data_IF_152242741800
#
_entry.id   IF_152242741800
#
_cell.length_a   1.000
_cell.length_b   1.000
_cell.length_c   1.000
_cell.angle_alpha   90.00
_cell.angle_beta   90.00
_cell.angle_gamma   90.00
#
_symmetry.space_group_name_H-M   'P 1'
#
loop_
_entity.id
_entity.type
_entity.pdbx_description
1 polymer ?
#
# COMPACT_ATOMS: atom_id res chain seq x y z
N UNK A 1 25.42 -35.00 33.83
CA UNK A 1 24.75 -33.42 33.32
C UNK A 1 24.85 -32.74 32.44
N UNK A 2 23.89 -32.98 31.51
CA UNK A 2 23.71 -32.28 30.32
C UNK A 2 22.14 -31.35 30.47
N UNK A 3 22.81 -29.98 30.52
CA UNK A 3 21.69 -29.14 30.26
C UNK A 3 21.46 -28.86 28.95
N UNK A 4 19.95 -29.16 29.20
CA UNK A 4 19.20 -29.05 27.60
C UNK A 4 19.01 -28.16 27.77
N UNK A 5 19.42 -26.81 26.75
CA UNK A 5 18.75 -25.70 26.45
C UNK A 5 17.62 -25.72 26.00
N UNK A 6 16.78 -25.11 26.39
CA UNK A 6 14.92 -25.10 26.10
C UNK A 6 15.21 -24.54 24.60
N UNK A 7 14.55 -24.89 23.29
CA UNK A 7 14.17 -24.04 22.40
C UNK A 7 13.09 -23.46 22.35
N UNK A 8 13.47 -21.99 22.30
CA UNK A 8 12.74 -20.50 22.54
C UNK A 8 11.95 -20.79 21.18
N UNK A 9 10.57 -21.08 21.46
CA UNK A 9 9.90 -21.60 20.25
C UNK A 9 8.77 -20.35 21.35
N UNK A 10 9.22 -19.23 21.34
CA UNK A 10 8.08 -18.13 22.06
C UNK A 10 7.92 -17.47 20.43
N UNK A 11 6.08 -17.20 20.95
CA UNK A 11 4.83 -16.76 20.70
C UNK A 11 5.12 -16.10 19.33
N UNK A 12 4.74 -16.94 18.49
CA UNK A 12 3.93 -16.46 17.27
C UNK A 12 2.23 -16.20 18.05
N UNK A 13 2.28 -14.89 18.33
CA UNK A 13 1.16 -14.19 18.71
C UNK A 13 -0.05 -15.00 18.16
N UNK A 14 -0.89 -15.64 18.54
CA UNK A 14 -2.03 -16.18 17.81
C UNK A 14 -2.91 -14.86 17.48
N UNK A 15 -3.16 -14.72 16.65
CA UNK A 15 -4.10 -13.70 16.77
C UNK A 15 -5.24 -14.28 17.03
N UNK A 16 -6.68 -13.46 17.97
CA UNK A 16 -7.57 -13.97 18.68
C UNK A 16 -7.92 -14.89 17.42
N UNK A 17 -8.36 -15.86 17.79
CA UNK A 17 -8.97 -16.92 16.74
C UNK A 17 -10.34 -16.68 16.13
N UNK A 18 -10.38 -15.55 14.97
CA UNK A 18 -11.57 -15.22 14.85
C UNK A 18 -12.56 -16.66 13.93
N UNK A 19 -13.31 -17.35 14.74
CA UNK A 19 -14.05 -18.20 13.83
C UNK A 19 -14.59 -17.27 12.45
N UNK A 20 -14.68 -18.15 11.05
CA UNK A 20 -14.88 -17.99 10.32
C UNK A 20 -15.90 -17.39 10.53
N UNK A 21 -17.32 -17.88 10.98
CA UNK A 21 -18.54 -16.94 11.17
C UNK A 21 -18.57 -15.51 12.12
N UNK A 22 -17.82 -15.41 12.80
CA UNK A 22 -17.58 -13.86 13.44
C UNK A 22 -16.64 -13.00 12.95
N UNK A 23 -15.99 -13.69 11.96
CA UNK A 23 -14.75 -12.75 11.02
C UNK A 23 -15.86 -12.25 9.39
N UNK A 24 -16.69 -13.55 9.32
CA UNK A 24 -18.20 -13.40 8.32
C UNK A 24 -18.94 -12.19 8.82
N UNK A 25 -19.83 -12.36 9.56
CA UNK A 25 -20.95 -11.48 10.37
C UNK A 25 -20.21 -10.07 10.51
N UNK A 26 -18.90 -9.88 11.37
CA UNK A 26 -18.20 -8.66 11.41
C UNK A 26 -18.10 -7.63 10.19
N UNK A 27 -17.72 -8.58 9.11
CA UNK A 27 -17.16 -7.86 8.38
C UNK A 27 -18.24 -7.68 7.27
N UNK A 28 -19.78 -8.16 7.52
CA UNK A 28 -20.95 -7.62 6.97
C UNK A 28 -21.32 -6.38 7.90
N UNK A 29 -21.57 -6.63 8.82
CA UNK A 29 -21.58 -5.55 9.46
C UNK A 29 -21.16 -4.33 9.65
N UNK A 30 -20.07 -4.33 9.34
CA UNK A 30 -18.88 -3.64 9.24
C UNK A 30 -19.10 -2.72 7.78
N UNK A 31 -19.32 -3.28 6.58
CA UNK A 31 -19.65 -3.42 5.33
C UNK A 31 -20.69 -2.60 5.05
N UNK A 32 -22.33 -3.41 5.82
CA UNK A 32 -23.29 -2.27 6.01
C UNK A 32 -23.44 -1.74 7.12
N UNK A 33 -22.59 -1.03 8.10
CA UNK A 33 -22.66 0.16 8.30
C UNK A 33 -22.05 0.93 7.24
N UNK A 34 -21.13 0.49 6.58
CA UNK A 34 -20.50 1.79 5.96
C UNK A 34 -21.14 1.91 4.79
N UNK A 35 -21.82 1.09 4.19
CA UNK A 35 -22.85 1.68 2.75
C UNK A 35 -23.85 2.35 3.55
N UNK A 36 -24.71 1.74 4.86
CA UNK A 36 -25.27 2.42 5.54
C UNK A 36 -25.28 4.21 5.42
N UNK A 37 -24.27 4.53 6.26
CA UNK A 37 -23.32 5.48 6.21
C UNK A 37 -23.25 6.66 4.83
N UNK A 38 -22.90 5.92 3.82
CA UNK A 38 -22.49 6.23 2.64
C UNK A 38 -23.94 6.64 1.95
N UNK A 39 -24.92 6.33 2.06
CA UNK A 39 -25.79 5.97 1.46
C UNK A 39 -27.31 6.96 2.04
N UNK A 40 -26.58 6.95 3.30
CA UNK A 40 -27.69 7.62 4.21
C UNK A 40 -27.43 9.41 4.51
N UNK A 41 -26.05 9.74 4.71
CA UNK A 41 -25.11 10.73 4.30
C UNK A 41 -25.30 11.80 3.77
N UNK A 42 -25.65 11.51 2.14
CA UNK A 42 -26.07 12.35 1.30
C UNK A 42 -27.46 12.97 1.60
N UNK A 43 -28.51 11.90 1.82
CA UNK A 43 -29.54 12.05 2.05
C UNK A 43 -30.32 12.83 3.28
N UNK A 44 -29.20 12.78 3.93
CA UNK A 44 -29.31 13.54 5.62
C UNK A 44 -28.73 14.95 5.01
N UNK A 45 -27.67 15.51 4.23
CA UNK A 45 -27.49 16.41 3.91
C UNK A 45 -28.01 17.32 3.06
N UNK A 46 -29.48 16.49 2.41
CA UNK A 46 -30.65 17.09 1.53
C UNK A 46 -30.05 16.97 -0.04
N UNK A 47 -28.92 16.27 -0.11
CA UNK A 47 -28.16 16.05 -1.53
C UNK A 47 -28.70 15.41 -2.72
N UNK A 48 -30.13 15.27 -2.33
CA UNK A 48 -31.55 14.50 -3.31
C UNK A 48 -31.08 14.12 -4.58
N UNK A 49 -30.83 15.74 -5.13
CA UNK A 49 -30.69 15.97 -6.91
C UNK A 49 -29.11 15.24 -6.83
N UNK A 50 -28.38 15.30 -6.33
CA UNK A 50 -27.24 14.32 -6.72
C UNK A 50 -26.85 13.25 -6.99
N UNK A 51 -27.99 12.19 -6.26
CA UNK A 51 -28.04 10.83 -6.44
C UNK A 51 -28.80 10.36 -7.79
N UNK A 52 -30.02 11.51 -8.16
CA UNK A 52 -31.02 11.41 -9.29
C UNK A 52 -29.77 11.54 -10.71
N UNK A 53 -28.90 12.50 -10.47
CA UNK A 53 -27.68 12.38 -11.37
C UNK A 53 -27.23 10.73 -11.79
N UNK A 54 -27.27 10.47 -10.95
CA UNK A 54 -25.90 9.11 -11.08
C UNK A 54 -26.91 7.87 -12.11
N UNK A 55 -28.14 8.39 -12.69
CA UNK A 55 -28.26 7.79 -13.59
C UNK A 55 -27.99 8.15 -15.01
N UNK A 56 -27.64 9.45 -14.98
CA UNK A 56 -27.44 10.20 -15.74
C UNK A 56 -25.62 10.05 -16.58
N UNK A 57 -24.97 9.03 -15.71
CA UNK A 57 -23.96 8.65 -16.27
C UNK A 57 -23.86 7.98 -17.63
N UNK A 58 -22.65 8.51 -18.27
CA UNK A 58 -22.54 7.82 -19.50
C UNK A 58 -22.07 6.60 -19.54
N UNK A 59 -22.60 5.09 -19.33
CA UNK A 59 -22.07 3.73 -19.14
C UNK A 59 -20.51 3.48 -20.14
N UNK A 60 -19.96 4.09 -21.45
CA UNK A 60 -19.07 4.17 -21.70
C UNK A 60 -17.63 4.40 -20.60
N UNK A 61 -17.73 5.50 -20.07
CA UNK A 61 -16.78 6.09 -19.32
C UNK A 61 -16.94 5.21 -18.16
N UNK A 62 -18.12 5.16 -17.42
CA UNK A 62 -17.83 4.19 -16.27
C UNK A 62 -16.98 2.76 -16.45
N UNK A 63 -17.23 2.07 -17.65
CA UNK A 63 -16.23 1.12 -18.08
C UNK A 63 -15.41 1.17 -18.29
N UNK A 64 -14.85 2.37 -18.71
CA UNK A 64 -12.84 2.59 -19.21
C UNK A 64 -12.81 2.93 -17.06
N UNK A 65 -13.98 3.79 -16.28
CA UNK A 65 -13.48 3.51 -15.40
C UNK A 65 -12.39 2.48 -13.85
N UNK A 66 -13.92 1.13 -14.37
CA UNK A 66 -13.51 0.13 -14.33
C UNK A 66 -12.66 -0.10 -14.79
N UNK A 67 -11.96 -0.17 -16.07
CA UNK A 67 -10.77 -0.79 -16.93
C UNK A 67 -9.44 -0.29 -15.76
N UNK A 68 -9.49 1.28 -15.50
CA UNK A 68 -8.58 1.74 -14.85
C UNK A 68 -8.60 1.29 -13.46
N UNK A 69 -9.56 0.33 -12.61
CA UNK A 69 -9.70 -0.23 -11.30
C UNK A 69 -8.58 -1.03 -11.51
N UNK A 70 -8.95 -1.85 -12.70
CA UNK A 70 -8.41 -3.28 -12.96
C UNK A 70 -6.73 -2.90 -12.93
N UNK A 71 -6.49 -1.87 -13.46
CA UNK A 71 -4.86 -1.57 -14.39
C UNK A 71 -4.60 -0.85 -12.70
N UNK A 72 -5.25 -0.65 -11.97
CA UNK A 72 -4.25 -0.08 -10.58
C UNK A 72 -4.43 -1.61 -9.38
N UNK A 73 -5.47 -1.99 -9.38
CA UNK A 73 -5.07 -3.43 -8.57
C UNK A 73 -3.94 -4.40 -8.96
N UNK A 74 -3.95 -4.53 -10.27
CA UNK A 74 -2.58 -4.94 -10.74
C UNK A 74 -1.58 -4.64 -10.86
N UNK A 75 -1.54 -3.53 -11.01
CA UNK A 75 -0.34 -2.27 -10.76
C UNK A 75 0.57 -2.51 -9.24
N UNK A 76 -0.77 -2.75 -8.35
CA UNK A 76 -0.19 -2.75 -6.75
C UNK A 76 -0.13 -3.97 -6.61
N UNK A 77 -0.47 -4.99 -6.78
CA UNK A 77 -0.18 -6.27 -6.76
C UNK A 77 1.21 -6.61 -7.17
N UNK A 78 1.84 -5.74 -8.59
CA UNK A 78 3.08 -6.20 -9.01
C UNK A 78 4.01 -4.60 -8.23
N UNK A 79 3.39 -3.90 -7.71
CA UNK A 79 4.24 -3.06 -6.84
C UNK A 79 5.24 -3.78 -5.49
N UNK A 80 4.18 -4.76 -4.89
CA UNK A 80 4.04 -5.48 -3.38
C UNK A 80 4.85 -6.47 -3.94
N UNK A 81 4.81 -7.03 -5.41
CA UNK A 81 5.17 -8.26 -5.68
C UNK A 81 7.28 -7.85 -5.83
N UNK A 82 7.55 -6.78 -6.56
CA UNK A 82 8.56 -6.17 -6.60
C UNK A 82 9.39 -5.35 -5.25
N UNK A 83 8.17 -5.19 -4.63
CA UNK A 83 9.37 -4.69 -3.10
C UNK A 83 9.61 -5.85 -2.08
N UNK A 84 8.32 -6.73 -2.00
CA UNK A 84 8.39 -7.97 -0.83
C UNK A 84 9.02 -8.73 -1.71
N UNK A 85 8.85 -9.52 -3.27
CA UNK A 85 9.39 -11.09 -3.72
C UNK A 85 10.29 -10.98 -3.95
N UNK A 86 11.39 -9.89 -4.50
CA UNK A 86 12.02 -9.71 -5.15
C UNK A 86 13.17 -10.63 -5.38
N UNK A 87 14.67 -11.04 -6.04
CA UNK A 87 14.75 -12.19 -6.74
C UNK A 87 15.61 -13.11 -5.29
N UNK A 88 15.23 -12.89 -4.21
CA UNK A 88 15.67 -13.71 -2.74
C UNK A 88 14.33 -13.98 -2.28
N UNK A 89 13.32 -14.19 -2.98
CA UNK A 89 12.16 -14.04 -2.31
C UNK A 89 11.29 -15.11 -3.53
N UNK A 90 10.55 -16.31 -3.40
CA UNK A 90 10.29 -16.92 -4.06
C UNK A 90 8.37 -16.77 -3.66
N UNK A 91 8.26 -15.54 -3.46
CA UNK A 91 6.61 -15.66 -3.84
C UNK A 91 6.15 -15.90 -4.96
N UNK A 92 5.03 -16.93 -5.17
CA UNK A 92 4.39 -16.57 -6.83
C UNK A 92 3.40 -15.75 -6.60
N UNK A 93 3.00 -15.14 -7.83
CA UNK A 93 2.09 -14.33 -8.50
C UNK A 93 0.61 -14.05 -7.39
N UNK A 94 0.41 -15.30 -7.34
CA UNK A 94 -0.84 -16.20 -6.38
C UNK A 94 -0.80 -15.43 -5.33
N UNK A 95 0.16 -15.94 -4.45
CA UNK A 95 0.74 -15.73 -3.11
C UNK A 95 0.49 -14.10 -2.36
N UNK A 96 1.60 -13.50 -3.75
CA UNK A 96 1.31 -11.92 -3.61
C UNK A 96 0.12 -11.29 -3.89
N UNK A 97 -0.66 -11.85 -4.72
CA UNK A 97 -1.86 -11.65 -4.68
C UNK A 97 -3.16 -11.33 -3.86
N UNK A 98 -2.96 -13.01 -3.13
CA UNK A 98 -3.54 -12.86 -1.94
C UNK A 98 -3.31 -12.33 -0.24
N UNK A 99 -1.95 -11.82 -0.35
CA UNK A 99 -1.59 -10.98 0.53
C UNK A 99 -1.94 -9.66 0.47
N UNK A 100 -1.35 -9.35 -0.89
CA UNK A 100 -1.54 -7.49 -1.06
C UNK A 100 -3.30 -7.42 -0.70
N UNK A 101 -3.93 -8.24 -1.63
CA UNK A 101 -5.61 -7.87 -1.89
C UNK A 101 -6.00 -8.14 -0.63
N UNK A 102 -5.52 -8.84 0.24
CA UNK A 102 -6.16 -9.84 1.36
C UNK A 102 -6.25 -8.04 2.62
N UNK A 103 -4.87 -7.58 2.42
CA UNK A 103 -4.57 -6.61 3.14
C UNK A 103 -5.40 -5.16 2.97
N UNK A 104 -5.27 -5.12 1.62
CA UNK A 104 -6.25 -3.51 1.08
C UNK A 104 -7.61 -4.33 1.70
N UNK A 105 -8.09 -5.21 1.76
CA UNK A 105 -9.67 -5.94 2.25
C UNK A 105 -9.45 -5.14 3.63
N UNK A 106 -8.62 -5.49 4.85
CA UNK A 106 -7.99 -5.51 6.12
C UNK A 106 -7.85 -3.49 5.99
N UNK A 107 -7.40 -3.53 5.43
CA UNK A 107 -7.04 -1.35 5.88
C UNK A 107 -8.66 -1.02 5.65
N UNK A 108 -9.40 -1.47 4.84
CA UNK A 108 -10.86 -1.50 4.63
C UNK A 108 -11.88 -1.42 6.03
N UNK A 109 -11.75 -2.19 6.31
CA UNK A 109 -12.69 -3.07 6.93
C UNK A 109 -12.32 -2.53 8.48
N UNK A 110 -10.65 -2.72 8.76
CA UNK A 110 -10.53 -2.33 9.87
C UNK A 110 -9.97 -1.49 10.13
N UNK A 111 -10.62 -0.60 10.38
CA UNK A 111 -10.72 0.65 11.13
C UNK A 111 -9.65 1.61 12.05
N UNK A 112 -8.81 0.91 12.47
CA UNK A 112 -7.33 0.80 12.64
C UNK A 112 -6.70 2.05 12.53
N UNK A 113 -6.55 2.95 11.76
CA UNK A 113 -6.16 3.88 11.06
C UNK A 113 -5.02 3.71 9.86
N UNK A 114 -5.95 2.38 9.20
CA UNK A 114 -4.74 2.09 7.92
C UNK A 114 -4.42 0.87 8.18
N UNK A 115 -3.68 0.12 9.85
CA UNK A 115 -2.99 -0.57 10.19
C UNK A 115 -3.26 -1.98 10.19
N UNK A 116 -4.74 -2.45 9.15
CA UNK A 116 -5.13 -3.41 9.27
C UNK A 116 -4.23 -4.18 8.40
N UNK A 117 -4.03 -3.85 6.98
CA UNK A 117 -3.45 -4.29 5.85
C UNK A 117 -2.46 -4.41 6.17
N UNK A 118 -1.27 -3.38 7.36
CA UNK A 118 0.04 -3.61 7.40
C UNK A 118 0.20 -5.19 8.20
N UNK A 119 -0.59 -4.87 9.87
CA UNK A 119 -0.86 -5.58 10.49
C UNK A 119 -0.79 -7.27 9.82
N UNK A 120 -1.68 -7.66 9.18
CA UNK A 120 -1.96 -8.54 8.10
C UNK A 120 -1.13 -9.22 7.09
N UNK A 121 -0.18 -8.05 6.21
CA UNK A 121 0.94 -8.49 5.28
C UNK A 121 1.61 -8.54 6.00
N UNK A 122 2.08 -8.18 7.13
CA UNK A 122 3.04 -8.72 8.56
C UNK A 122 2.76 -9.81 8.77
N UNK A 123 1.88 -10.10 9.52
CA UNK A 123 1.49 -11.90 9.76
C UNK A 123 1.56 -12.55 8.65
N UNK A 124 1.34 -12.28 7.74
CA UNK A 124 1.04 -13.21 6.57
C UNK A 124 2.68 -13.81 6.10
N UNK A 125 3.67 -12.66 5.96
CA UNK A 125 5.05 -12.87 5.56
C UNK A 125 5.93 -13.40 6.87
N UNK A 126 5.74 -13.03 7.79
CA UNK A 126 5.86 -14.07 9.08
C UNK A 126 5.76 -15.45 9.12
N UNK A 127 4.90 -15.80 8.89
CA UNK A 127 4.26 -17.04 8.35
C UNK A 127 4.45 -17.62 7.22
N UNK A 128 5.18 -17.18 6.33
CA UNK A 128 6.06 -17.64 4.97
C UNK A 128 7.85 -17.83 5.49
N UNK A 129 7.32 -17.41 6.84
CA UNK A 129 9.42 -17.91 7.06
C UNK A 129 10.33 -16.09 6.77
N UNK A 130 9.61 -15.35 7.07
CA UNK A 130 10.24 -13.77 6.42
C UNK A 130 10.73 -13.60 7.92
N UNK A 131 12.11 -13.18 8.04
CA UNK A 131 12.68 -12.68 9.41
C UNK A 131 12.13 -11.19 9.75
N UNK A 132 11.69 -11.44 11.24
CA UNK A 132 11.23 -9.75 11.15
C UNK A 132 11.45 -8.33 10.86
N UNK A 133 12.58 -8.35 10.84
CA UNK A 133 13.23 -7.15 10.52
C UNK A 133 12.99 -6.89 8.95
N UNK A 134 13.12 -7.84 8.11
CA UNK A 134 13.18 -7.85 6.87
C UNK A 134 11.99 -7.40 6.58
N UNK A 135 10.65 -8.21 6.83
CA UNK A 135 9.49 -7.81 6.73
C UNK A 135 9.27 -5.98 7.02
N UNK A 136 9.62 -5.81 8.37
CA UNK A 136 9.60 -4.38 8.48
C UNK A 136 10.32 -3.05 7.75
N UNK A 137 11.47 -3.71 7.21
CA UNK A 137 12.48 -2.94 6.31
C UNK A 137 11.25 -3.36 4.99
N UNK A 138 11.17 -3.89 3.92
CA UNK A 138 10.14 -4.54 3.19
C UNK A 138 8.50 -3.50 3.27
N UNK A 139 8.18 -3.62 4.10
CA UNK A 139 7.00 -2.98 4.63
C UNK A 139 6.99 -1.44 4.58
N UNK A 140 8.24 -0.56 5.08
CA UNK A 140 8.30 0.76 5.13
C UNK A 140 8.76 1.16 3.95
N UNK A 141 9.50 0.11 2.94
CA UNK A 141 9.74 0.87 1.76
C UNK A 141 8.84 0.63 1.03
N UNK A 142 7.78 -0.85 0.75
CA UNK A 142 6.10 -0.32 0.46
C UNK A 142 5.39 0.53 0.12
N UNK A 143 5.24 1.04 1.64
CA UNK A 143 4.93 2.30 2.16
C UNK A 143 5.37 3.49 1.37
N UNK A 144 6.68 3.68 1.67
CA UNK A 144 7.77 4.88 0.98
C UNK A 144 7.72 5.48 -0.48
N UNK A 145 7.55 3.93 -1.30
CA UNK A 145 7.43 4.25 -2.74
C UNK A 145 5.96 4.35 -2.68
N UNK A 146 4.86 3.89 -1.82
CA UNK A 146 3.66 4.30 -2.42
C UNK A 146 3.07 5.73 -1.96
N UNK A 147 3.53 5.98 -1.12
CA UNK A 147 3.25 7.48 -0.72
C UNK A 147 4.20 8.49 -0.74
N UNK A 148 5.16 8.38 -1.30
CA UNK A 148 6.32 9.23 -2.17
C UNK A 148 5.53 10.27 -3.66
N UNK A 149 4.81 9.19 -3.93
CA UNK A 149 3.86 10.36 -4.95
C UNK A 149 2.92 11.23 -4.96
N UNK A 150 2.60 11.25 -3.35
CA UNK A 150 1.58 12.59 -3.00
C UNK A 150 2.53 13.76 -3.09
N UNK A 151 3.26 13.92 -2.65
CA UNK A 151 4.17 14.95 -2.18
C UNK A 151 4.73 15.67 -4.17
N UNK A 152 4.87 14.58 -4.22
CA UNK A 152 5.65 14.83 -5.87
C UNK A 152 4.66 15.40 -6.74
N UNK A 153 3.72 14.66 -6.57
CA UNK A 153 2.19 15.09 -7.53
C UNK A 153 1.94 16.38 -7.45
N UNK A 154 2.08 16.54 -5.97
CA UNK A 154 1.35 17.79 -5.56
C UNK A 154 2.48 19.39 -5.72
N UNK A 155 3.83 19.02 -5.87
CA UNK A 155 5.11 19.97 -5.88
C UNK A 155 4.69 20.06 -7.49
N UNK A 156 4.76 18.91 -8.69
CA UNK A 156 4.78 18.94 -9.75
C UNK A 156 3.84 19.49 -10.59
N UNK A 157 2.52 19.05 -10.14
CA UNK A 157 1.19 19.74 -10.57
C UNK A 157 1.00 21.24 -9.99
N UNK A 158 1.67 21.45 -8.45
CA UNK A 158 1.53 22.79 -7.90
C UNK A 158 1.99 23.66 -8.87
N UNK A 159 3.47 23.73 -9.39
CA UNK A 159 4.79 24.32 -10.43
C UNK A 159 3.47 24.25 -11.48
N UNK A 160 3.26 23.40 -12.15
CA UNK A 160 2.93 23.45 -13.45
C UNK A 160 1.70 24.45 -13.39
N UNK A 161 0.74 24.29 -12.42
CA UNK A 161 -0.34 25.16 -12.78
C UNK A 161 0.09 27.17 -11.83
N UNK A 162 0.84 27.13 -11.09
CA UNK A 162 1.17 28.16 -11.19
C UNK A 162 2.43 28.75 -11.84
N UNK A 163 2.51 28.39 -12.67
CA UNK A 163 3.97 28.80 -13.84
C UNK A 163 3.25 29.06 -15.05
N UNK A 164 1.22 28.76 -14.94
CA UNK A 164 0.39 29.15 -16.10
C UNK A 164 1.13 28.27 -17.22
N UNK A 165 1.72 26.76 -17.20
CA UNK A 165 1.79 25.84 -18.27
C UNK A 165 0.68 25.13 -18.53
N UNK A 166 -0.11 24.97 -17.54
CA UNK A 166 -1.23 23.98 -17.16
C UNK A 166 -2.23 24.94 -17.14
N UNK A 167 -3.97 24.88 -18.28
CA UNK A 167 -4.68 25.92 -17.74
C UNK A 167 -5.55 25.27 -15.91
N UNK A 168 -6.05 25.82 -15.22
CA UNK A 168 -6.67 25.95 -14.22
C UNK A 168 -6.26 26.73 -13.74
N UNK A 169 -6.97 27.00 -11.93
CA UNK A 169 -6.77 28.09 -11.07
C UNK A 169 -5.68 28.08 -10.38
N UNK A 170 -4.86 29.11 -10.09
CA UNK A 170 -3.44 28.92 -9.67
C UNK A 170 -3.48 29.79 -8.48
N UNK A 171 -4.16 29.63 -7.37
CA UNK A 171 -4.30 30.46 -6.35
C UNK A 171 -3.24 30.12 -5.10
N UNK A 172 -2.54 30.26 -4.60
CA UNK A 172 -1.58 30.20 -3.50
C UNK A 172 -1.95 29.19 -2.48
N UNK A 173 -3.24 29.05 -2.17
CA UNK A 173 -3.64 28.08 -1.50
C UNK A 173 -3.92 26.47 -1.64
N UNK A 174 -3.95 26.69 -3.04
CA UNK A 174 -3.98 25.73 -4.33
C UNK A 174 -2.65 24.76 -4.39
N UNK A 175 -1.60 25.48 -4.56
CA UNK A 175 -0.61 24.84 -5.51
C UNK A 175 0.54 25.47 -4.26
N UNK A 176 0.74 26.78 -3.84
CA UNK A 176 2.05 26.96 -3.53
C UNK A 176 2.03 26.64 -1.52
N UNK A 177 0.89 27.02 -1.06
CA UNK A 177 0.98 25.72 -0.10
C UNK A 177 0.75 24.52 0.00
N UNK A 178 -0.04 23.36 -0.56
CA UNK A 178 0.49 22.23 -0.73
C UNK A 178 1.88 21.73 -0.99
N UNK A 179 2.41 22.73 -2.19
CA UNK A 179 3.71 21.95 -2.68
C UNK A 179 5.03 22.45 -2.05
N UNK A 180 4.47 23.44 -0.98
CA UNK A 180 5.42 23.75 0.40
C UNK A 180 5.86 22.65 1.37
N UNK A 181 4.55 22.14 2.06
CA UNK A 181 4.42 21.36 2.86
C UNK A 181 4.31 20.02 2.22
N UNK A 182 4.67 19.62 0.82
CA UNK A 182 4.71 18.50 0.26
C UNK A 182 6.57 18.21 0.21
N UNK A 183 7.41 19.47 0.29
CA UNK A 183 8.63 19.76 -0.06
C UNK A 183 8.98 19.25 1.30
N UNK A 184 8.76 19.88 2.26
CA UNK A 184 9.13 19.61 3.45
C UNK A 184 8.86 18.38 4.67
N UNK A 185 7.62 17.64 3.73
CA UNK A 185 7.70 16.11 4.37
C UNK A 185 8.87 15.50 3.30
N UNK A 186 9.07 15.70 1.91
CA UNK A 186 10.03 14.57 1.23
C UNK A 186 11.66 15.24 1.89
N UNK A 187 11.81 16.92 2.81
CA UNK A 187 13.24 16.93 3.20
C UNK A 187 12.91 16.00 4.89
N UNK A 188 12.16 15.66 5.04
CA UNK A 188 11.75 15.27 6.63
C UNK A 188 12.48 13.80 6.14
N UNK A 189 11.38 13.03 4.87
CA UNK A 189 11.57 11.34 4.23
C UNK A 189 13.38 11.40 4.16
N UNK A 190 14.11 12.07 3.47
CA UNK A 190 15.20 12.14 3.08
C UNK A 190 16.37 12.40 4.47
N UNK A 191 16.06 13.20 5.22
CA UNK A 191 16.65 13.21 6.52
C UNK A 191 16.62 11.89 7.77
N UNK A 192 15.44 11.56 6.94
CA UNK A 192 15.44 9.75 7.90
C UNK A 192 15.71 9.06 7.25
N UNK A 193 16.08 9.18 5.49
CA UNK A 193 17.24 8.22 5.04
C UNK A 193 18.58 7.97 5.78
N UNK A 194 18.93 9.41 6.08
CA UNK A 194 20.18 9.72 6.19
C UNK A 194 20.82 9.41 7.53
N UNK A 195 19.73 8.92 8.60
CA UNK A 195 19.71 8.26 9.78
C UNK A 195 20.80 6.95 9.67
N UNK A 196 22.23 7.00 10.15
CA UNK A 196 22.93 5.40 10.18
C UNK A 196 22.12 4.59 10.69
N UNK A 197 22.35 2.86 10.67
CA UNK A 197 21.41 1.95 11.00
C UNK A 197 22.35 1.70 12.45
N UNK A 198 22.76 2.36 13.08
CA UNK A 198 23.68 2.05 13.98
C UNK A 198 23.98 2.89 15.22
N UNK A 199 22.79 4.20 14.92
CA UNK A 199 22.14 5.18 15.41
C UNK A 199 21.74 4.73 16.97
N UNK A 200 21.01 3.84 17.05
CA UNK A 200 20.56 3.27 18.34
C UNK A 200 21.83 2.77 19.14
N UNK A 201 22.88 2.24 18.56
CA UNK A 201 24.17 1.69 19.45
C UNK A 201 25.15 2.65 19.75
N UNK A 202 25.19 3.79 18.96
CA UNK A 202 25.64 5.14 19.58
C UNK A 202 25.25 5.51 20.24
N UNK A 203 24.09 5.96 20.67
CA UNK A 203 22.63 6.61 21.24
C UNK A 203 22.61 6.06 22.76
N UNK A 204 22.44 4.51 22.82
CA UNK A 204 22.63 3.70 23.81
C UNK A 204 24.66 3.64 24.63
N UNK A 205 25.53 4.01 23.56
CA UNK A 205 26.69 4.25 24.35
C UNK A 205 26.56 5.46 25.16
N UNK A 206 26.09 6.62 24.88
CA UNK A 206 26.06 7.42 24.98
C UNK A 206 25.21 7.62 26.60
N UNK A 207 24.13 6.77 26.81
CA UNK A 207 23.63 6.73 27.77
C UNK A 207 24.17 5.93 28.94
N UNK A 208 23.64 6.70 29.97
CA UNK A 208 24.44 6.41 31.75
C UNK A 208 23.30 5.44 32.16
N UNK A 209 24.03 3.82 32.65
CA UNK A 209 22.89 2.70 33.15
C UNK A 209 22.42 1.85 32.16
N UNK A 210 22.03 0.83 32.89
CA UNK A 210 21.42 -0.55 31.95
C UNK A 210 20.21 -0.13 31.21
N UNK A 211 19.27 0.17 32.46
CA UNK A 211 17.71 0.65 31.61
C UNK A 211 17.81 1.75 31.02
N UNK A 212 18.30 2.84 30.96
CA UNK A 212 17.96 3.93 29.91
C UNK A 212 18.93 3.34 28.42
N UNK A 213 20.17 2.56 29.13
CA UNK A 213 20.73 1.72 27.38
C UNK A 213 19.23 0.86 26.86
N UNK A 214 19.01 0.29 27.20
CA UNK A 214 18.11 -0.62 27.01
C UNK A 214 16.97 -0.09 26.33
N UNK A 215 16.19 1.24 27.09
CA UNK A 215 15.05 2.23 26.27
C UNK A 215 15.43 2.85 25.17
N UNK A 216 17.05 3.50 24.95
CA UNK A 216 17.54 4.09 24.09
C UNK A 216 17.58 3.18 23.16
N UNK A 217 17.75 1.97 23.29
CA UNK A 217 17.96 0.79 21.90
C UNK A 217 16.74 0.50 21.61
N UNK A 218 15.90 0.61 22.37
CA UNK A 218 14.39 -0.06 21.80
C UNK A 218 14.19 1.56 20.97
N UNK A 219 13.93 2.70 21.71
CA UNK A 219 13.41 3.88 20.93
C UNK A 219 13.63 3.75 19.33
N UNK A 220 15.48 3.91 19.67
CA UNK A 220 16.11 3.92 18.61
C UNK A 220 16.12 3.05 17.44
N UNK A 221 14.99 1.60 17.79
CA UNK A 221 15.26 0.66 16.63
C UNK A 221 14.07 1.31 15.33
N UNK A 222 13.34 2.03 15.83
CA UNK A 222 12.34 2.17 14.73
C UNK A 222 12.75 3.55 13.68
N UNK A 223 13.03 4.31 14.43
CA UNK A 223 14.08 5.48 13.02
C UNK A 223 15.28 4.51 12.26
N UNK A 224 15.62 3.41 13.22
CA UNK A 224 16.68 3.01 12.27
C UNK A 224 16.17 2.30 11.30
N UNK A 225 14.87 0.81 11.42
CA UNK A 225 14.28 0.14 10.45
C UNK A 225 13.27 1.53 9.38
N UNK A 226 12.63 2.55 9.61
CA UNK A 226 12.34 3.72 8.77
C UNK A 226 13.18 4.13 7.86
N UNK A 227 14.47 4.64 8.31
CA UNK A 227 15.79 5.05 7.49
C UNK A 227 16.32 3.77 6.52
N UNK A 228 16.42 2.77 6.66
CA UNK A 228 17.00 1.32 5.97
C UNK A 228 15.78 1.21 4.88
N UNK A 229 14.61 1.33 5.65
CA UNK A 229 13.11 0.92 4.50
C UNK A 229 13.70 2.05 3.63
N UNK A 230 13.70 3.52 4.18
CA UNK A 230 13.73 4.72 2.62
C UNK A 230 14.93 4.70 1.94
N UNK A 231 16.30 3.76 2.81
CA UNK A 231 17.37 3.96 1.43
C UNK A 231 17.24 2.72 0.45
N UNK A 232 16.23 1.60 1.14
CA UNK A 232 16.34 0.79 0.19
C UNK A 232 15.02 1.37 -1.19
N UNK A 233 14.34 2.11 -0.66
CA UNK A 233 13.54 2.42 -2.05
C UNK A 233 14.09 3.43 -2.63
N UNK A 234 14.75 4.56 -1.97
CA UNK A 234 15.95 5.16 -2.84
C UNK A 234 16.59 3.87 -3.99
N UNK A 235 17.43 2.77 -3.43
CA UNK A 235 17.95 2.10 -4.05
C UNK A 235 17.00 1.54 -4.91
N UNK A 236 16.06 1.52 -5.32
CA UNK A 236 15.38 0.48 -6.52
C UNK A 236 14.42 2.01 -7.22
N UNK A 237 14.92 3.37 -7.08
CA UNK A 237 14.76 4.50 -8.12
C UNK A 237 16.36 4.52 -8.48
N UNK A 238 17.42 4.33 -7.66
CA UNK A 238 18.56 4.52 -8.54
C UNK A 238 18.90 3.33 -9.67
N UNK A 239 18.23 2.10 -9.56
CA UNK A 239 18.68 0.24 -10.02
C UNK A 239 17.51 0.14 -10.64
N UNK A 240 16.86 0.16 -11.99
CA UNK A 240 16.00 0.41 -13.02
C UNK A 240 15.70 -1.07 -13.14
N UNK A 241 16.76 -1.68 -13.43
CA UNK A 241 16.89 -3.47 -13.74
C UNK A 241 16.18 -4.24 -12.12
N UNK A 242 16.07 -3.77 -11.45
CA UNK A 242 16.05 -4.32 -10.11
C UNK A 242 14.91 -3.35 -9.42
N UNK A 243 14.61 -1.78 -9.54
CA UNK A 243 13.42 -1.37 -9.15
C UNK A 243 12.21 -1.07 -10.32
N UNK A 244 12.55 -1.37 -11.49
CA UNK A 244 11.83 -0.53 -12.41
C UNK A 244 10.63 -1.45 -12.81
N UNK A 245 9.85 -2.26 -11.62
CA UNK A 245 8.92 -3.11 -12.25
C UNK A 245 8.41 -2.54 -10.57
N UNK A 246 8.75 -2.31 -9.59
CA UNK A 246 8.17 -1.36 -8.21
C UNK A 246 8.12 0.42 -8.62
N UNK A 247 8.62 0.83 -9.50
CA UNK A 247 8.30 2.37 -9.95
C UNK A 247 7.53 2.12 -10.73
N UNK A 248 7.23 1.29 -11.60
CA UNK A 248 6.01 1.26 -12.78
C UNK A 248 4.91 1.16 -11.76
N UNK A 249 4.77 -0.44 -11.16
CA UNK A 249 3.66 -0.31 -10.22
C UNK A 249 3.46 0.97 -9.28
N UNK A 250 3.58 1.23 -8.83
CA UNK A 250 3.84 2.48 -7.57
C UNK A 250 3.28 3.63 -8.56
N UNK A 251 3.42 4.07 -9.83
CA UNK A 251 3.28 5.41 -10.74
C UNK A 251 2.00 4.49 -11.38
N UNK A 252 2.05 3.84 -11.98
CA UNK A 252 0.59 2.59 -12.78
C UNK A 252 -0.41 2.74 -11.55
N UNK A 253 -0.28 2.24 -10.49
CA UNK A 253 -1.28 2.57 -9.18
C UNK A 253 -1.61 3.47 -9.14
N UNK A 254 -1.26 4.85 -9.20
CA UNK A 254 -1.58 6.51 -8.55
C UNK A 254 -2.09 6.93 -10.05
N UNK A 255 -1.42 6.62 -11.56
CA UNK A 255 -2.08 6.92 -12.38
C UNK A 255 -3.34 6.62 -12.61
N UNK A 256 -3.53 5.12 -12.51
CA UNK A 256 -5.03 4.63 -12.74
C UNK A 256 -5.83 5.25 -11.99
N UNK A 257 -5.24 5.41 -10.80
CA UNK A 257 -6.64 5.81 -9.59
C UNK A 257 -7.07 7.21 -9.72
N UNK A 258 -5.89 8.06 -10.83
CA UNK A 258 -6.79 9.53 -11.23
C UNK A 258 -7.12 9.43 -12.04
N UNK A 259 -6.65 7.89 -13.24
CA UNK A 259 -8.05 7.99 -14.33
C UNK A 259 -9.10 7.25 -14.24
N UNK A 260 -9.30 6.81 -13.11
CA UNK A 260 -10.46 6.60 -12.02
C UNK A 260 -11.23 7.72 -12.48
N UNK A 261 -10.91 8.60 -11.47
CA UNK A 261 -11.69 10.17 -10.73
C UNK A 261 -11.90 10.88 -12.54
N UNK A 262 -10.81 11.09 -13.21
CA UNK A 262 -11.09 11.80 -14.62
C UNK A 262 -11.95 10.56 -15.55
N UNK A 263 -12.27 9.75 -15.57
CA UNK A 263 -12.97 8.81 -16.15
C UNK A 263 -14.41 9.11 -15.87
N UNK A 264 -14.82 9.34 -14.35
CA UNK A 264 -15.45 9.73 -13.41
C UNK A 264 -16.26 11.02 -13.95
N UNK A 265 -15.56 12.28 -14.07
CA UNK A 265 -15.60 13.06 -14.53
C UNK A 265 -16.49 13.26 -15.94
N UNK A 266 -15.46 12.54 -17.11
CA UNK A 266 -15.85 12.79 -18.39
C UNK A 266 -17.75 11.89 -18.33
N UNK A 267 -17.50 11.14 -17.31
CA UNK A 267 -18.68 9.90 -17.35
C UNK A 267 -19.91 10.97 -16.87
N UNK A 268 -20.03 11.68 -16.25
CA UNK A 268 -20.92 13.27 -16.47
C UNK A 268 -20.50 14.63 -17.11
N UNK A 269 -20.26 14.23 -18.37
CA UNK A 269 -19.74 15.42 -18.94
C UNK A 269 -19.21 16.40 -18.69
N UNK A 270 -18.34 16.76 -17.56
CA UNK A 270 -17.30 17.37 -17.22
C UNK A 270 -16.26 17.32 -17.41
N UNK A 271 -15.47 18.63 -18.41
CA UNK A 271 -14.29 18.91 -18.80
C UNK A 271 -13.35 19.17 -17.80
N UNK A 272 -12.64 18.67 -17.24
CA UNK A 272 -11.23 18.88 -16.19
C UNK A 272 -10.04 19.10 -16.30
N UNK A 273 -9.04 20.21 -16.82
CA UNK A 273 -7.91 19.45 -16.88
C UNK A 273 -7.03 18.68 -16.31
N UNK A 274 -6.65 17.70 -16.55
CA UNK A 274 -5.68 16.56 -15.93
C UNK A 274 -4.88 17.15 -14.69
N UNK A 275 -3.95 18.39 -14.75
CA UNK A 275 -3.28 19.38 -13.87
C UNK A 275 -4.21 19.42 -12.37
N UNK A 276 -5.82 19.69 -12.44
CA UNK A 276 -6.53 20.39 -11.86
C UNK A 276 -7.04 19.08 -11.18
N UNK A 277 -7.17 17.70 -12.25
CA UNK A 277 -7.82 16.62 -11.53
C UNK A 277 -6.99 15.71 -10.93
N UNK A 278 -5.54 15.80 -11.16
CA UNK A 278 -4.01 15.08 -10.41
C UNK A 278 -4.18 16.48 -8.86
N UNK A 279 -4.13 17.13 -9.01
CA UNK A 279 -3.75 18.26 -8.11
C UNK A 279 -5.32 17.76 -6.85
N UNK A 280 -6.34 17.74 -7.17
CA UNK A 280 -7.78 18.18 -6.23
C UNK A 280 -7.57 16.46 -5.95
N UNK A 281 -6.97 15.48 -6.54
CA UNK A 281 -6.95 14.22 -6.42
C UNK A 281 -6.23 14.28 -5.13
N UNK A 282 -4.91 14.30 -5.15
CA UNK A 282 -4.15 14.10 -4.04
C UNK A 282 -4.34 15.03 -3.24
N UNK A 283 -4.84 16.22 -2.99
CA UNK A 283 -5.24 17.29 -2.32
C UNK A 283 -6.21 16.80 -1.45
N UNK A 284 -7.40 16.10 -1.70
CA UNK A 284 -8.30 15.24 -1.32
C UNK A 284 -7.73 14.08 -0.07
N UNK A 285 -7.24 13.50 -1.09
CA UNK A 285 -6.18 12.27 -0.57
C UNK A 285 -5.47 12.26 0.71
N UNK A 286 -4.92 13.81 0.79
CA UNK A 286 -4.34 13.75 1.72
C UNK A 286 -5.26 13.93 3.04
N UNK A 287 -5.84 14.17 3.24
CA UNK A 287 -7.49 13.60 4.47
C UNK A 287 -7.03 12.41 4.82
N UNK A 288 -6.89 11.77 4.09
CA UNK A 288 -6.61 10.06 4.64
C UNK A 288 -5.27 9.68 5.20
N UNK A 289 -4.54 10.64 5.20
CA UNK A 289 -2.70 10.75 6.27
C UNK A 289 -3.53 10.93 7.88
N UNK A 290 -4.88 11.43 7.95
CA UNK A 290 -4.87 12.01 9.46
C UNK A 290 -6.33 10.61 9.18
N UNK A 291 -5.80 9.95 10.82
CA UNK A 291 -7.17 9.26 10.95
C UNK A 291 -8.48 9.23 11.45
N UNK A 292 -9.04 10.56 10.75
CA UNK A 292 -10.58 10.65 11.63
C UNK A 292 -11.35 10.05 11.48
N UNK A 293 -11.55 8.85 10.55
CA UNK A 293 -12.58 8.07 9.97
C UNK A 293 -11.93 6.77 9.61
N UNK A 294 -12.69 5.54 9.84
CA UNK A 294 -12.82 4.37 9.16
C UNK A 294 -12.01 4.54 7.52
N UNK A 295 -10.93 3.88 7.63
CA UNK A 295 -10.61 4.47 6.14
C UNK A 295 -10.52 4.93 4.90
N UNK A 296 -10.63 5.99 5.87
CA UNK A 296 -11.03 8.02 5.16
C UNK A 296 -12.12 8.11 4.66
N UNK A 297 -13.02 7.42 4.87
CA UNK A 297 -14.59 7.22 4.22
C UNK A 297 -15.70 8.95 4.87
N UNK A 298 -16.21 9.50 4.16
CA UNK A 298 -16.45 11.29 4.63
C UNK A 298 -14.95 11.60 4.51
N UNK A 299 -13.90 12.02 4.78
CA UNK A 299 -12.93 12.94 5.01
C UNK A 299 -12.37 12.81 3.49
N UNK A 300 -11.82 12.36 3.16
CA UNK A 300 -11.42 11.93 1.71
C UNK A 300 -12.24 12.27 0.72
N UNK A 301 -13.51 12.22 0.88
CA UNK A 301 -14.62 12.36 0.02
C UNK A 301 -15.06 13.55 0.14
N UNK A 302 -15.16 14.16 1.53
CA UNK A 302 -15.29 15.65 1.42
C UNK A 302 -13.91 16.64 1.18
N UNK A 303 -12.80 16.30 1.52
CA UNK A 303 -11.22 16.82 0.91
C UNK A 303 -11.31 16.67 -0.60
N UNK A 304 -11.68 15.46 -1.44
CA UNK A 304 -11.93 15.93 -3.00
C UNK A 304 -12.72 16.59 -3.29
N UNK A 305 -14.14 16.85 -2.87
CA UNK A 305 -15.17 17.76 -3.05
C UNK A 305 -14.95 18.96 -2.75
N UNK A 306 -13.90 19.28 -1.37
CA UNK A 306 -14.02 20.80 -1.56
C UNK A 306 -12.80 21.38 -2.20
N UNK A 307 -11.71 20.33 -2.63
CA UNK A 307 -10.52 20.55 -3.46
C UNK A 307 -11.01 20.80 -5.05
N UNK A 308 -11.77 19.98 -5.67
CA UNK A 308 -12.67 20.52 -6.65
C UNK A 308 -13.18 21.95 -6.83
N UNK A 309 -14.07 21.84 -5.63
CA UNK A 309 -14.70 23.17 -5.70
C UNK A 309 -13.86 24.71 -5.69
N UNK A 310 -12.70 24.52 -4.92
CA UNK A 310 -12.07 25.31 -4.38
C UNK A 310 -11.36 25.64 -6.19
N UNK A 311 -11.50 24.76 -7.00
CA UNK A 311 -10.98 24.69 -8.56
C UNK A 311 -11.79 25.93 -8.73
N UNK A 312 -12.83 26.00 -8.77
CA UNK A 312 -13.80 26.34 -9.25
C UNK A 312 -14.90 25.17 -10.52
N UNK A 313 -15.10 23.86 -9.80
CA UNK A 313 -15.96 23.40 -10.38
C UNK A 313 -16.84 22.78 -9.41
N UNK A 314 -18.80 23.33 -9.99
CA UNK A 314 -19.51 23.22 -9.55
C UNK A 314 -19.82 22.06 -8.82
N UNK A 315 -20.47 22.02 -7.29
CA UNK A 315 -20.36 20.93 -6.43
C UNK A 315 -21.16 19.81 -6.94
N UNK A 316 -22.44 20.31 -7.28
CA UNK A 316 -23.32 19.32 -7.72
C UNK A 316 -22.99 18.74 -9.38
N UNK A 317 -22.12 19.12 -9.45
CA UNK A 317 -21.68 18.43 -11.11
C UNK A 317 -19.88 17.38 -9.99
N UNK A 318 -19.67 17.78 -9.29
CA UNK A 318 -18.46 17.28 -8.52
C UNK A 318 -18.92 16.28 -7.43
N UNK A 319 -19.88 16.07 -7.03
CA UNK A 319 -19.91 15.30 -6.27
C UNK A 319 -20.55 13.78 -6.69
N UNK A 320 -21.34 13.62 -7.15
CA UNK A 320 -22.19 12.40 -8.61
C UNK A 320 -20.48 11.92 -8.85
N UNK A 321 -19.58 13.01 -9.17
CA UNK A 321 -17.83 11.86 -10.07
C UNK A 321 -17.25 11.04 -9.30
N UNK A 322 -16.96 12.07 -7.44
CA UNK A 322 -16.48 12.04 -6.59
C UNK A 322 -16.95 10.13 -5.72
N UNK A 323 -18.35 10.57 -6.11
CA UNK A 323 -19.00 9.38 -5.57
C UNK A 323 -18.65 7.66 -6.50
N UNK A 324 -19.32 8.04 -8.02
CA UNK A 324 -18.92 7.09 -8.66
C UNK A 324 -17.32 6.67 -8.64
N UNK A 325 -16.29 7.54 -8.48
CA UNK A 325 -15.01 7.06 -8.13
C UNK A 325 -14.84 6.35 -6.55
N UNK A 326 -16.07 6.71 -5.91
CA UNK A 326 -15.50 5.76 -4.73
C UNK A 326 -16.25 4.45 -4.81
N UNK A 327 -17.48 4.47 -5.48
CA UNK A 327 -18.19 2.88 -6.06
C UNK A 327 -16.68 2.15 -6.35
N UNK A 328 -16.24 2.84 -7.46
CA UNK A 328 -14.90 1.99 -8.26
C UNK A 328 -14.36 1.17 -7.35
N UNK A 329 -13.66 2.61 -7.37
CA UNK A 329 -11.88 2.65 -6.78
C UNK A 329 -11.83 1.86 -5.32
N UNK A 330 -12.78 2.16 -4.58
CA UNK A 330 -12.80 1.92 -3.00
C UNK A 330 -13.93 0.36 -2.67
N UNK A 331 -15.21 0.88 -3.05
CA UNK A 331 -16.15 -0.69 -2.60
C UNK A 331 -16.00 -1.67 -3.97
N UNK A 332 -15.75 -1.64 -5.00
CA UNK A 332 -15.88 -2.63 -5.94
C UNK A 332 -14.52 -3.53 -5.53
N UNK A 333 -13.11 -3.36 -4.95
CA UNK A 333 -11.78 -4.29 -4.79
C UNK A 333 -12.63 -4.99 -3.58
N UNK A 334 -13.20 -4.65 -2.77
CA UNK A 334 -13.32 -5.20 -1.33
C UNK A 334 -14.22 -6.97 -1.43
N UNK A 335 -15.10 -6.92 -2.30
CA UNK A 335 -15.08 -8.87 -2.59
C UNK A 335 -13.94 -9.02 -2.72
N UNK A 336 -13.79 -8.46 -3.32
CA UNK A 336 -11.78 -9.39 -4.12
C UNK A 336 -11.21 -9.65 -3.13
N UNK A 337 -10.74 -8.54 -2.55
CA UNK A 337 -9.90 -8.79 -1.24
C UNK A 337 -10.69 -9.93 0.17
N UNK A 338 -11.87 -9.45 0.32
CA UNK A 338 -12.34 -10.56 1.46
C UNK A 338 -12.20 -12.48 0.98
N UNK A 339 -12.26 -12.34 -0.43
CA UNK A 339 -12.48 -13.70 -1.30
C UNK A 339 -10.32 -13.99 -0.83
N UNK A 340 -9.60 -13.28 -1.45
CA UNK A 340 -8.29 -13.12 -1.02
C UNK A 340 -7.68 -13.65 0.86
N UNK A 341 -8.71 -13.11 1.09
CA UNK A 341 -8.36 -13.47 2.96
C UNK A 341 -8.45 -14.96 3.09
N UNK A 342 -9.83 -15.30 2.59
CA UNK A 342 -9.76 -16.69 2.89
C UNK A 342 -8.78 -18.05 2.12
N UNK A 343 -8.31 -16.90 1.05
CA UNK A 343 -7.33 -18.10 -0.02
C UNK A 343 -5.79 -17.61 0.78
N UNK A 344 -5.79 -16.60 1.14
CA UNK A 344 -4.20 -16.50 2.02
C UNK A 344 -4.38 -17.61 3.37
N UNK A 345 -5.48 -17.70 3.66
CA UNK A 345 -5.96 -18.58 5.24
C UNK A 345 -5.39 -19.85 4.33
N UNK A 346 -5.74 -20.33 3.48
CA UNK A 346 -5.65 -21.95 3.04
C UNK A 346 -4.13 -21.65 2.59
N UNK A 347 -3.30 -20.92 1.89
CA UNK A 347 -2.03 -20.76 1.73
C UNK A 347 -1.49 -20.80 3.01
N UNK A 348 -1.50 -20.07 3.60
CA UNK A 348 -0.72 -20.18 4.96
C UNK A 348 -1.04 -21.48 5.80
N UNK A 349 -1.39 -22.52 5.52
CA UNK A 349 -1.68 -23.98 5.89
C UNK A 349 -0.89 -24.54 5.27
N UNK A 350 -1.06 -24.17 3.91
CA UNK A 350 -0.16 -25.20 2.76
C UNK A 350 1.22 -24.76 3.32
N UNK A 351 1.61 -23.39 3.70
CA UNK A 351 3.06 -23.27 3.73
C UNK A 351 3.56 -23.93 5.36
N UNK A 352 2.48 -24.26 6.35
CA UNK A 352 2.82 -25.23 7.66
C UNK A 352 3.19 -26.78 6.76
N UNK A 353 2.28 -27.48 5.73
CA UNK A 353 2.37 -28.78 5.82
C UNK A 353 3.32 -29.11 4.86
N UNK A 354 3.83 -28.47 3.46
CA UNK A 354 4.78 -28.26 2.50
C UNK A 354 6.19 -27.69 2.73
N UNK A 355 5.93 -26.84 3.40
CA UNK A 355 7.96 -26.04 3.79
C UNK A 355 7.27 -24.76 3.10
N UNK A 356 7.99 -23.75 4.34
CA UNK A 356 7.77 -22.49 4.00
C UNK A 356 8.10 -21.92 2.86
N UNK A 357 8.15 -20.70 2.14
CA UNK A 357 8.43 -20.28 0.84
C UNK A 357 9.95 -19.77 0.79
N UNK A 358 10.31 -19.56 2.09
CA UNK A 358 11.18 -18.36 2.10
C UNK A 358 12.19 -19.60 2.65
N UNK A 359 12.14 -20.87 2.88
CA UNK A 359 13.31 -21.46 2.94
C UNK A 359 13.45 -22.49 1.70
N UNK A 360 12.57 -22.26 0.98
CA UNK A 360 12.64 -23.07 -0.52
C UNK A 360 14.12 -23.00 -1.10
N UNK A 361 15.08 -23.91 -1.93
CA UNK A 361 16.05 -23.59 -1.96
C UNK A 361 15.56 -22.69 -3.74
N UNK A 362 16.19 -21.28 -3.79
CA UNK A 362 16.27 -20.62 -4.47
C UNK A 362 17.24 -21.68 -6.03
N UNK A 363 16.06 -22.18 -7.03
CA UNK A 363 16.63 -22.97 -7.97
C UNK A 363 17.16 -21.63 -8.83
N UNK A 364 18.41 -21.52 -8.43
CA UNK A 364 19.40 -20.69 -10.07
C UNK A 364 19.40 -21.48 -11.31
N UNK A 365 18.47 -21.23 -12.00
CA UNK A 365 18.40 -21.53 -13.26
C UNK A 365 20.20 -20.83 -14.19
N UNK A 366 20.97 -21.08 -13.41
CA UNK A 366 22.53 -21.21 -13.88
C UNK A 366 22.07 -21.99 -14.80
N UNK A 367 22.11 -22.41 -16.21
CA UNK A 367 22.60 -22.02 -17.33
C UNK A 367 23.94 -21.72 -17.87
N UNK A 368 25.18 -22.43 -16.71
CA UNK A 368 26.26 -22.41 -17.75
C UNK A 368 26.75 -23.22 -18.61
N UNK A 369 26.73 -22.49 -19.91
CA UNK A 369 26.93 -23.17 -21.10
C UNK A 369 28.55 -24.38 -20.98
N UNK A 370 28.50 -25.05 -20.60
CA UNK A 370 29.28 -25.96 -20.57
C UNK A 370 29.91 -25.75 -22.02
N UNK A 371 31.24 -25.62 -22.06
CA UNK A 371 32.19 -25.45 -23.86
C UNK A 371 31.81 -26.79 -24.51
N UNK A 372 31.01 -27.76 -24.03
CA UNK A 372 31.40 -29.18 -24.91
C UNK A 372 30.01 -29.96 -24.90
N UNK A 373 28.57 -29.01 -25.11
CA UNK A 373 27.31 -28.91 -25.51
C UNK A 373 27.03 -30.26 -25.08
N UNK A 374 27.14 -30.86 -24.25
CA UNK A 374 26.33 -31.86 -23.54
C UNK A 374 25.48 -31.47 -22.37
N UNK A 375 24.31 -31.99 -22.10
CA UNK A 375 23.28 -31.47 -21.11
C UNK A 375 24.21 -32.28 -19.97
N UNK A 376 24.21 -31.97 -19.04
CA UNK A 376 24.86 -32.54 -17.64
C UNK A 376 23.23 -32.72 -17.26
N UNK A 377 23.20 -34.13 -16.63
CA UNK A 377 22.63 -34.53 -15.85
C UNK A 377 22.46 -33.40 -14.28
N UNK A 378 21.49 -33.70 -13.57
CA UNK A 378 21.14 -32.40 -12.35
C UNK A 378 21.81 -33.33 -11.22
N UNK A 379 22.68 -32.66 -10.67
CA UNK A 379 23.52 -33.27 -9.47
C UNK A 379 22.29 -33.46 -8.22
N UNK A 380 21.94 -34.12 -7.62
CA UNK A 380 21.30 -34.47 -6.78
C UNK A 380 21.77 -33.78 -5.62
N UNK A 381 20.48 -33.45 -4.81
CA UNK A 381 20.98 -32.32 -3.41
C UNK A 381 21.94 -33.02 -2.46
N UNK A 382 22.49 -32.22 -2.10
CA UNK A 382 23.31 -32.44 -0.80
C UNK A 382 22.65 -32.59 0.17
N UNK A 383 22.30 -33.97 0.23
CA UNK A 383 21.49 -33.74 1.98
C UNK A 383 22.68 -34.05 3.12
N UNK A 384 21.85 -32.95 4.04
CA UNK A 384 22.91 -32.99 5.13
C UNK A 384 23.23 -33.91 5.77
N UNK A 385 24.27 -34.37 5.63
CA UNK A 385 24.72 -35.48 6.29
C UNK A 385 24.51 -35.47 7.94
N UNK A 386 24.14 -35.92 8.22
CA UNK A 386 23.81 -35.72 10.27
C UNK A 386 24.86 -36.36 10.61
N UNK A 387 25.49 -36.56 11.62
CA UNK A 387 26.38 -36.76 12.21
C UNK A 387 25.88 -38.55 12.72
N UNK A 388 26.56 -39.16 12.89
CA UNK A 388 26.27 -40.56 13.41
C UNK A 388 26.86 -40.38 14.79
N UNK A 389 26.01 -40.46 15.97
CA UNK A 389 26.53 -40.58 17.60
C UNK A 389 27.33 -39.93 18.34
#
# INVERSE_FOLDING_TARGET
MSREVPANGGDAADLPIFTRRRAIQTAIVVFALLVGIYFLFPKLVGLGNALDRLGEANPLWIAVAIGFNALALGTYVALFKAVVGGEAMPLSWRETYEINMAGLAATRLFSAGGAGGIVLSFWALRKGGMPRHEVARRMVAFLALQYVFYPVALIACGVLLRTGVVSGKDSVELTVVPAAVAGLLLLAGLLMALIPPDVGRRLAALARGERSRAVVANVAKAPAIVGEGLRFTAGLFLNPSRGGLAVLGATGFWAANVGILWATFKAFGVHVPLAVVVQGFFLGMVANLFPLAPAGVGAVDAGMIGAFVLFGIPEETVFPAVLVYRLVAFWMPLPFGVVAFFQLRQTAQRWEDEGLPFDRPVTIKNEVPTADGKKAAPEAPISARRPRK
#
